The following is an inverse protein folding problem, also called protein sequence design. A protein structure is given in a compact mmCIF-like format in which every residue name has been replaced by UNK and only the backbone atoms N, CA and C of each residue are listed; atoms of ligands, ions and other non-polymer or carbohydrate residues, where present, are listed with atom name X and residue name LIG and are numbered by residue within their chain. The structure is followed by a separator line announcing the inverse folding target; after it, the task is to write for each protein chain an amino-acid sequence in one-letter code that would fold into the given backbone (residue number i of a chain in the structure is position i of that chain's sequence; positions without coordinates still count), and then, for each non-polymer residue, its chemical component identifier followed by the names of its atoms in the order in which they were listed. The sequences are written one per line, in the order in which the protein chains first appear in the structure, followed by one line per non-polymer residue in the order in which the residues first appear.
data_IF_900967222677
#
_entry.id   IF_900967222677
#
_cell.length_a   1.000
_cell.length_b   1.000
_cell.length_c   1.000
_cell.angle_alpha   90.00
_cell.angle_beta   90.00
_cell.angle_gamma   90.00
#
_symmetry.space_group_name_H-M   'P 1'
#
loop_
_entity.id
_entity.type
_entity.pdbx_description
1 polymer ?
#
# COMPACT_ATOMS: atom_id res chain seq x y z
N UNK A 1 5.43 6.40 -13.85
CA UNK A 1 4.45 5.06 -14.61
C UNK A 1 3.96 5.64 -15.77
N UNK A 2 4.28 5.37 -17.01
CA UNK A 2 3.82 5.96 -18.44
C UNK A 2 3.69 4.97 -19.33
N UNK A 3 2.54 4.81 -19.48
CA UNK A 3 1.82 3.48 -20.49
C UNK A 3 2.73 2.45 -20.29
N UNK A 4 2.32 1.86 -19.59
CA UNK A 4 2.31 0.68 -19.03
C UNK A 4 1.96 -0.08 -19.20
N UNK A 5 2.03 -1.05 -19.85
CA UNK A 5 1.06 -3.09 -19.89
C UNK A 5 2.31 -4.09 -19.31
N UNK A 6 1.17 -4.64 -18.51
CA UNK A 6 1.48 -5.86 -18.09
C UNK A 6 0.81 -7.13 -18.36
N UNK A 7 1.32 -8.09 -18.71
CA UNK A 7 0.69 -8.73 -19.06
C UNK A 7 1.57 -10.63 -18.35
N UNK A 8 0.28 -11.54 -18.00
CA UNK A 8 0.83 -12.99 -17.40
C UNK A 8 0.58 -13.70 -18.39
N UNK A 9 1.33 -14.99 -18.53
CA UNK A 9 1.42 -16.16 -19.81
C UNK A 9 1.06 -15.86 -21.15
N UNK A 10 1.23 -14.00 -21.71
CA UNK A 10 0.62 -13.44 -22.78
C UNK A 10 -0.74 -12.83 -22.74
N UNK A 11 -1.70 -12.90 -21.79
CA UNK A 11 -2.92 -12.12 -21.47
C UNK A 11 -2.29 -11.40 -21.19
N UNK A 12 -2.94 -10.02 -21.70
CA UNK A 12 -2.68 -8.63 -20.60
C UNK A 12 -3.63 -8.85 -19.74
N UNK A 13 -2.94 -7.96 -18.48
CA UNK A 13 -4.05 -8.17 -17.51
C UNK A 13 -3.95 -6.09 -16.69
N UNK A 14 -2.81 -5.65 -17.26
CA UNK A 14 -3.08 -4.02 -17.03
C UNK A 14 -2.44 -3.77 -18.74
N UNK A 15 -3.38 -2.36 -19.20
CA UNK A 15 -3.44 -1.99 -19.93
C UNK A 15 -2.43 -0.48 -20.46
N UNK A 16 -2.15 0.38 -20.82
CA UNK A 16 -1.61 1.37 -20.94
C UNK A 16 -1.42 2.48 -19.97
N UNK A 17 -1.41 2.32 -18.82
CA UNK A 17 -1.74 2.43 -17.60
C UNK A 17 -0.42 3.79 -17.83
N UNK A 18 -0.77 4.81 -17.32
CA UNK A 18 0.24 6.16 -16.63
C UNK A 18 -0.57 6.90 -15.56
N UNK A 19 0.15 7.36 -14.77
CA UNK A 19 0.12 8.31 -13.50
C UNK A 19 1.67 8.81 -12.99
N UNK A 20 1.89 10.18 -12.60
CA UNK A 20 2.48 10.58 -11.63
C UNK A 20 2.17 10.30 -10.07
N UNK A 21 3.11 10.32 -9.22
CA UNK A 21 3.28 10.50 -7.74
C UNK A 21 4.57 11.54 -7.14
N UNK A 22 3.88 12.72 -6.42
CA UNK A 22 4.98 13.46 -5.79
C UNK A 22 5.73 13.17 -4.66
N UNK A 23 6.57 13.82 -4.42
CA UNK A 23 7.20 13.63 -2.71
C UNK A 23 6.07 13.79 -1.99
N UNK A 24 5.48 13.12 -0.91
CA UNK A 24 4.48 13.08 0.04
C UNK A 24 2.86 13.55 -0.38
N UNK A 25 3.08 12.97 -1.70
CA UNK A 25 1.39 12.78 -2.11
C UNK A 25 0.81 11.42 -2.05
N UNK A 26 -0.46 11.55 -2.10
CA UNK A 26 -1.05 10.06 -1.74
C UNK A 26 -1.86 9.60 -2.91
N UNK A 27 -1.47 8.74 -3.95
CA UNK A 27 -2.62 7.95 -5.25
C UNK A 27 -3.11 7.13 -4.45
N UNK A 28 -4.42 6.89 -4.66
CA UNK A 28 -5.26 6.03 -4.29
C UNK A 28 -5.91 4.93 -5.86
N UNK A 29 -5.57 3.81 -5.79
CA UNK A 29 -6.02 3.04 -6.89
C UNK A 29 -7.06 2.24 -6.30
N UNK A 30 -8.11 2.73 -7.09
CA UNK A 30 -9.55 2.04 -6.84
C UNK A 30 -9.86 1.59 -8.16
N UNK A 31 -10.52 0.27 -7.42
CA UNK A 31 -11.27 -0.24 -8.61
C UNK A 31 -12.26 -1.85 -8.14
N UNK A 32 -12.83 -2.68 -9.22
CA UNK A 32 -13.42 -4.08 -8.65
C UNK A 32 -12.40 -5.15 -8.27
N UNK A 33 -12.37 -6.15 -7.42
CA UNK A 33 -11.08 -7.15 -7.76
C UNK A 33 -10.85 -7.67 -8.24
N UNK A 34 -9.63 -8.17 -9.14
CA UNK A 34 -9.37 -8.69 -10.52
C UNK A 34 -8.99 -7.37 -11.84
N UNK A 35 -9.49 -6.35 -10.76
CA UNK A 35 -9.12 -4.89 -12.02
C UNK A 35 -7.27 -4.85 -12.53
N UNK A 36 -6.41 -5.23 -11.86
CA UNK A 36 -5.18 -5.12 -12.02
C UNK A 36 -4.39 -4.03 -11.06
N UNK A 37 -5.00 -4.15 -9.98
CA UNK A 37 -4.70 -3.02 -8.82
C UNK A 37 -3.33 -3.50 -8.08
N UNK A 38 -3.37 -4.57 -7.95
CA UNK A 38 -2.15 -5.71 -7.46
C UNK A 38 -0.86 -5.27 -7.88
N UNK A 39 -1.53 -5.50 -8.82
CA UNK A 39 -0.71 -6.39 -10.48
C UNK A 39 0.10 -5.02 -10.51
N UNK A 40 -0.17 -3.44 -10.74
CA UNK A 40 0.41 -2.36 -10.77
C UNK A 40 1.65 -2.06 -9.47
N UNK A 41 1.44 -2.69 -8.08
CA UNK A 41 2.05 -2.88 -7.19
C UNK A 41 3.02 -3.59 -7.07
N UNK A 42 2.73 -5.02 -7.95
CA UNK A 42 3.72 -5.90 -7.96
C UNK A 42 4.80 -5.52 -9.00
N UNK A 43 4.39 -4.57 -10.37
CA UNK A 43 5.45 -4.43 -11.16
C UNK A 43 6.31 -3.45 -10.61
N UNK A 44 5.53 -2.25 -10.04
CA UNK A 44 6.94 -1.44 -9.41
C UNK A 44 7.76 -1.81 -8.53
N UNK A 45 7.39 -3.19 -7.49
CA UNK A 45 8.27 -4.03 -6.71
C UNK A 45 8.79 -4.95 -7.51
N UNK A 46 8.79 -5.18 -8.29
CA UNK A 46 9.15 -6.41 -9.06
C UNK A 46 8.95 -7.73 -8.91
N UNK A 47 7.64 -7.60 -8.75
CA UNK A 47 7.37 -9.18 -8.21
C UNK A 47 6.44 -9.66 -9.05
N UNK A 48 6.25 -9.70 -10.11
CA UNK A 48 5.47 -10.33 -10.91
C UNK A 48 5.43 -11.46 -10.97
N UNK A 49 6.51 -11.83 -10.63
CA UNK A 49 6.70 -13.81 -10.55
C UNK A 49 7.36 -13.79 -12.51
N UNK A 50 7.30 -15.44 -12.61
CA UNK A 50 7.84 -15.83 -13.91
C UNK A 50 7.15 -15.73 -14.92
N UNK A 51 5.76 -15.50 -14.39
CA UNK A 51 4.70 -15.80 -15.89
C UNK A 51 4.46 -14.22 -16.04
N UNK A 52 4.82 -12.99 -15.06
CA UNK A 52 4.22 -11.61 -15.15
C UNK A 52 5.51 -10.73 -15.63
N UNK A 53 5.16 -10.10 -16.56
CA UNK A 53 5.87 -9.36 -17.46
C UNK A 53 5.52 -7.86 -17.83
N UNK A 54 6.33 -6.98 -17.38
CA UNK A 54 5.78 -5.09 -18.07
C UNK A 54 6.06 -5.20 -19.76
N UNK A 55 5.43 -5.97 -20.83
CA UNK A 55 5.64 -5.60 -22.07
C UNK A 55 5.78 -4.75 -22.78
N UNK A 56 4.82 -3.04 -22.19
CA UNK A 56 5.16 -2.02 -22.63
C UNK A 56 5.22 -1.05 -21.75
N UNK A 57 6.01 0.33 -21.83
CA UNK A 57 5.89 0.99 -21.20
C UNK A 57 6.70 1.34 -19.66
N UNK A 58 6.96 2.69 -18.99
CA UNK A 58 8.40 2.59 -18.27
C UNK A 58 8.00 2.77 -17.08
N UNK A 59 8.39 2.32 -15.42
CA UNK A 59 7.76 2.77 -14.49
C UNK A 59 9.59 3.73 -13.83
N UNK A 60 9.26 4.92 -13.59
CA UNK A 60 10.09 5.51 -13.20
C UNK A 60 10.45 6.06 -11.68
N UNK A 61 11.64 6.30 -11.19
CA UNK A 61 12.01 6.27 -9.64
C UNK A 61 12.99 7.12 -9.71
N UNK A 62 12.73 8.40 -9.09
CA UNK A 62 14.09 9.55 -9.20
C UNK A 62 14.78 9.24 -10.32
N UNK A 63 14.45 9.29 -11.51
CA UNK A 63 14.96 9.55 -12.77
C UNK A 63 15.79 8.07 -13.21
N UNK A 64 15.15 7.03 -12.82
CA UNK A 64 15.43 5.59 -12.39
C UNK A 64 15.11 4.80 -13.17
N UNK A 65 15.20 4.30 -14.36
CA UNK A 65 14.02 3.40 -14.49
C UNK A 65 13.84 1.59 -14.02
N UNK A 66 12.67 1.60 -13.24
CA UNK A 66 12.67 0.27 -12.22
C UNK A 66 12.91 -0.76 -13.61
N UNK A 67 12.18 -0.78 -14.45
CA UNK A 67 11.69 -1.85 -15.14
C UNK A 67 13.02 -2.41 -16.17
N UNK A 68 14.06 -1.61 -16.05
CA UNK A 68 15.10 -1.95 -17.08
C UNK A 68 16.30 -2.10 -15.61
N UNK A 69 16.09 -2.05 -14.44
CA UNK A 69 16.99 -2.74 -13.29
C UNK A 69 16.99 -4.32 -13.42
N UNK A 70 18.35 -4.72 -12.98
CA UNK A 70 18.40 -5.97 -12.70
C UNK A 70 17.97 -6.44 -11.30
N UNK A 71 17.54 -7.50 -11.26
CA UNK A 71 17.38 -7.75 -9.86
C UNK A 71 18.04 -7.29 -8.90
N UNK A 72 19.45 -6.95 -8.65
CA UNK A 72 20.62 -7.09 -7.57
C UNK A 72 20.56 -5.44 -7.49
N UNK A 73 20.36 -4.38 -8.62
CA UNK A 73 19.84 -2.85 -8.24
C UNK A 73 18.97 -3.24 -7.98
N UNK A 74 17.41 -3.38 -8.22
CA UNK A 74 16.36 -3.38 -7.77
C UNK A 74 16.13 -3.29 -6.66
N UNK A 75 16.66 -4.87 -5.65
CA UNK A 75 16.86 -4.84 -4.15
C UNK A 75 17.64 -4.23 -3.46
N UNK A 76 18.39 -2.81 -3.81
CA UNK A 76 18.70 -2.01 -3.09
C UNK A 76 18.19 -0.69 -2.84
N UNK A 77 16.74 -1.10 -3.69
CA UNK A 77 15.41 0.34 -3.43
C UNK A 77 14.37 -0.02 -2.58
N UNK A 78 14.56 -1.46 -2.72
CA UNK A 78 13.48 -2.17 -1.92
C UNK A 78 14.28 -2.34 -0.58
N UNK A 79 12.61 -1.80 0.59
CA UNK A 79 12.95 -1.82 1.77
C UNK A 79 13.67 -0.69 2.54
N UNK A 80 14.66 -0.08 1.68
CA UNK A 80 15.08 1.12 1.75
C UNK A 80 14.49 2.48 1.63
N UNK A 81 14.32 2.77 0.02
CA UNK A 81 13.47 3.86 -0.78
C UNK A 81 12.01 3.34 -1.06
N UNK A 82 11.46 2.03 -1.23
CA UNK A 82 10.58 1.25 -1.17
C UNK A 82 10.16 0.67 -0.50
N UNK A 83 9.14 0.87 0.55
CA UNK A 83 8.26 -0.29 1.25
C UNK A 83 7.10 -0.59 0.98
N UNK A 84 6.41 -1.46 1.51
CA UNK A 84 5.84 -2.47 0.94
C UNK A 84 4.76 -3.13 2.21
N UNK A 85 3.45 -2.75 2.30
CA UNK A 85 2.84 -3.29 3.15
C UNK A 85 1.69 -3.85 2.61
N UNK A 86 1.63 -5.43 2.97
CA UNK A 86 1.02 -6.51 2.62
C UNK A 86 -0.70 -6.78 2.87
N UNK A 87 -1.51 -7.07 1.63
CA UNK A 87 -2.67 -7.18 2.25
C UNK A 87 -3.30 -7.70 3.25
N UNK A 88 -2.11 -9.11 3.10
CA UNK A 88 -2.41 -9.84 4.83
C UNK A 88 -0.90 -9.93 5.38
N UNK A 89 -0.85 -8.75 5.92
CA UNK A 89 0.40 -8.79 7.40
C UNK A 89 0.69 -9.79 7.57
N UNK A 90 0.27 -10.69 8.00
CA UNK A 90 -0.22 -12.12 9.50
C UNK A 90 0.46 -12.70 8.58
N UNK A 91 -0.28 -13.07 6.87
CA UNK A 91 0.49 -14.02 6.35
C UNK A 91 2.21 -13.89 5.60
N UNK A 92 2.50 -12.61 5.22
CA UNK A 92 4.03 -12.37 5.23
C UNK A 92 4.62 -12.18 6.32
N UNK A 93 4.18 -12.85 7.91
CA UNK A 93 5.45 -12.95 8.60
C UNK A 93 5.93 -14.29 8.87
N UNK A 94 7.01 -15.01 9.30
CA UNK A 94 6.83 -16.04 9.36
C UNK A 94 6.84 -16.24 11.06
N UNK A 95 5.60 -17.12 10.59
CA UNK A 95 5.13 -17.70 12.49
C UNK A 95 5.83 -18.21 13.86
N UNK A 96 7.14 -19.05 12.95
CA UNK A 96 8.19 -19.10 14.02
C UNK A 96 8.93 -18.36 14.38
N UNK A 97 8.79 -17.13 14.32
CA UNK A 97 9.89 -16.11 14.78
C UNK A 97 9.19 -14.73 15.26
N UNK A 98 10.14 -14.28 16.38
CA UNK A 98 9.57 -13.09 16.87
C UNK A 98 9.85 -12.13 16.27
N UNK A 99 8.09 -11.49 16.17
CA UNK A 99 8.61 -9.91 15.47
C UNK A 99 9.88 -9.11 15.70
N UNK A 100 10.41 -8.91 16.50
CA UNK A 100 11.62 -8.44 16.67
C UNK A 100 12.92 -9.07 15.82
N UNK A 101 12.90 -9.98 15.76
CA UNK A 101 14.16 -11.31 15.20
C UNK A 101 13.36 -10.69 13.74
N UNK A 102 12.64 -10.60 13.21
CA UNK A 102 12.03 -10.37 11.47
C UNK A 102 12.57 -8.94 11.13
N UNK A 103 11.90 -8.27 11.87
CA UNK A 103 12.18 -6.61 12.07
C UNK A 103 13.99 -6.69 11.89
N UNK A 104 14.68 -7.22 12.51
CA UNK A 104 16.35 -7.40 12.48
C UNK A 104 16.71 -7.55 11.17
N UNK A 105 16.21 -8.42 11.19
CA UNK A 105 16.58 -9.27 9.42
C UNK A 105 16.67 -8.16 8.46
N UNK A 106 15.44 -7.81 8.53
CA UNK A 106 14.78 -7.04 7.44
C UNK A 106 15.75 -5.40 7.42
N UNK A 107 15.92 -5.15 8.19
CA UNK A 107 17.05 -4.21 8.34
C UNK A 107 18.43 -4.34 7.76
N UNK A 108 18.75 -6.05 9.01
CA UNK A 108 19.81 -6.16 8.66
C UNK A 108 20.23 -6.51 6.96
N UNK A 109 19.98 -7.02 6.29
CA UNK A 109 20.04 -6.92 4.45
C UNK A 109 20.89 -5.24 4.24
N UNK A 110 20.18 -4.17 4.98
CA UNK A 110 20.75 -2.88 4.18
C UNK A 110 21.72 -2.65 5.01
N UNK A 111 21.95 -2.26 6.33
CA UNK A 111 22.81 -2.14 6.90
C UNK A 111 23.28 -2.49 8.04
N UNK A 112 24.80 -2.27 8.83
CA UNK A 112 25.21 -2.89 9.73
C UNK A 112 24.80 -2.63 11.14
N UNK A 113 23.17 -2.72 11.58
CA UNK A 113 23.10 -2.22 13.04
C UNK A 113 22.70 -3.52 13.84
N UNK A 114 22.85 -2.78 15.20
CA UNK A 114 22.34 -4.07 16.48
C UNK A 114 21.36 -4.10 17.02
N UNK A 115 21.16 -5.23 17.29
CA UNK A 115 19.47 -5.87 17.63
C UNK A 115 19.18 -4.67 18.80
N UNK A 116 19.58 -4.14 19.69
CA UNK A 116 19.52 -2.92 20.53
C UNK A 116 18.88 -1.75 19.99
N UNK A 117 19.61 -1.33 18.63
CA UNK A 117 19.47 -0.13 17.88
C UNK A 117 18.08 -0.45 17.00
N UNK A 118 17.67 -1.88 16.51
CA UNK A 118 16.12 -1.93 15.49
C UNK A 118 15.19 -2.26 16.69
N UNK A 119 15.05 -2.65 17.87
CA UNK A 119 14.14 -2.48 19.05
C UNK A 119 14.06 -0.88 19.51
N UNK A 120 15.03 -0.54 19.22
CA UNK A 120 14.50 1.13 19.83
C UNK A 120 13.74 1.86 18.49
N UNK A 121 14.48 2.30 17.11
CA UNK A 121 13.68 2.52 16.30
C UNK A 121 12.07 1.99 15.89
N UNK A 122 12.25 0.87 15.64
CA UNK A 122 10.94 0.09 15.59
C UNK A 122 9.86 0.54 16.64
N UNK A 123 10.74 0.41 18.36
CA UNK A 123 9.78 1.03 19.32
C UNK A 123 9.10 2.57 18.82
N UNK A 124 10.28 3.29 18.44
CA UNK A 124 9.84 5.12 18.55
C UNK A 124 8.45 4.65 16.95
N UNK A 125 8.40 3.94 16.27
CA UNK A 125 7.50 3.94 15.23
C UNK A 125 6.21 3.10 15.56
N UNK A 126 6.33 2.00 16.37
CA UNK A 126 5.47 1.23 16.98
C UNK A 126 4.62 2.20 18.13
N UNK A 127 5.32 3.35 18.83
CA UNK A 127 4.39 4.00 19.91
C UNK A 127 3.69 5.18 19.31
N UNK A 128 4.73 5.48 17.94
CA UNK A 128 3.38 6.19 17.05
C UNK A 128 2.16 5.95 16.57
N UNK A 129 2.08 4.73 16.04
CA UNK A 129 1.06 4.11 15.21
C UNK A 129 0.23 3.15 16.50
N UNK A 130 -0.05 3.91 17.96
CA UNK A 130 -0.39 2.82 19.33
C UNK A 130 -0.34 1.52 19.71
N UNK A 131 1.09 1.05 19.29
CA UNK A 131 1.76 0.02 19.70
C UNK A 131 2.61 0.34 20.99
N UNK A 132 1.43 0.85 22.07
CA UNK A 132 2.53 1.47 23.07
C UNK A 132 3.43 0.15 23.94
N UNK A 133 2.99 -0.89 23.94
CA UNK A 133 4.06 -2.02 24.67
C UNK A 133 4.79 -2.63 23.60
N UNK A 134 5.40 -2.04 22.91
CA UNK A 134 6.27 -2.89 21.81
C UNK A 134 7.12 -3.78 22.14
N UNK A 135 7.89 -3.37 23.49
CA UNK A 135 8.57 -4.38 24.15
C UNK A 135 7.94 -5.74 23.91
N UNK A 136 6.57 -5.83 24.43
CA UNK A 136 6.31 -7.08 24.06
C UNK A 136 5.95 -7.86 22.83
N UNK A 137 5.40 -6.63 21.89
CA UNK A 137 5.05 -7.03 20.46
C UNK A 137 6.04 -7.63 19.91
N UNK A 138 7.44 -7.20 20.32
CA UNK A 138 8.56 -7.50 19.42
C UNK A 138 8.92 -8.97 20.20
N UNK A 139 8.73 -9.30 20.75
CA UNK A 139 9.07 -10.39 21.46
C UNK A 139 8.36 -11.44 21.25
N UNK A 140 7.03 -11.23 21.20
CA UNK A 140 5.27 -11.90 20.60
C UNK A 140 5.73 -12.91 18.84
N UNK A 141 5.29 -13.70 18.71
CA UNK A 141 5.34 -14.28 17.39
C UNK A 141 3.76 -13.81 16.72
N UNK A 142 3.64 -13.88 15.61
CA UNK A 142 2.63 -13.13 15.01
C UNK A 142 1.31 -14.31 15.28
N UNK A 143 1.21 -15.36 15.79
CA UNK A 143 0.27 -15.95 16.15
C UNK A 143 -0.77 -15.01 17.33
N UNK A 144 0.44 -14.82 18.31
CA UNK A 144 0.01 -14.34 19.72
C UNK A 144 -0.85 -12.39 19.65
N UNK A 145 -0.43 -12.13 18.25
CA UNK A 145 -0.96 -10.68 18.12
C UNK A 145 -2.95 -10.70 17.29
N UNK A 146 -3.08 -9.60 17.48
CA UNK A 146 -4.30 -9.45 16.74
C UNK A 146 -4.12 -9.61 15.32
N UNK A 147 -5.36 -8.77 14.37
CA UNK A 147 -5.43 -8.70 13.29
C UNK A 147 -4.94 -7.13 12.84
N UNK A 148 -5.39 -6.13 13.53
CA UNK A 148 -5.01 -5.09 13.91
C UNK A 148 -3.42 -5.20 14.25
N UNK A 149 -3.07 -5.41 15.36
CA UNK A 149 -1.51 -5.58 15.72
C UNK A 149 -0.92 -6.14 14.54
N UNK A 150 -1.17 -7.22 14.09
CA UNK A 150 0.07 -7.55 12.81
C UNK A 150 0.00 -6.83 11.66
N UNK A 151 -1.07 -6.09 11.15
CA UNK A 151 -1.20 -5.13 10.43
C UNK A 151 -0.55 -3.97 10.78
N UNK A 152 -0.37 -3.35 12.01
CA UNK A 152 0.69 -2.44 12.58
C UNK A 152 1.96 -2.88 12.54
N UNK A 153 2.49 -4.07 13.17
CA UNK A 153 3.65 -4.36 12.63
C UNK A 153 4.25 -4.38 11.59
N UNK A 154 3.03 -4.93 10.50
CA UNK A 154 3.67 -4.58 9.14
C UNK A 154 3.96 -3.06 8.40
N UNK A 155 2.92 -2.15 8.69
CA UNK A 155 3.21 -0.77 8.43
C UNK A 155 4.74 -0.38 9.36
N UNK A 156 4.75 -0.46 10.67
CA UNK A 156 6.30 -0.64 11.75
C UNK A 156 7.31 -1.20 10.52
N UNK A 157 7.39 -1.93 9.97
CA UNK A 157 8.31 -2.95 9.36
C UNK A 157 8.57 -1.70 7.65
N UNK A 158 6.99 -2.30 6.99
CA UNK A 158 7.74 -1.10 5.75
C UNK A 158 8.34 0.39 5.89
N UNK A 159 7.78 1.09 7.35
CA UNK A 159 8.28 2.42 7.58
C UNK A 159 9.73 2.27 8.16
N UNK A 160 10.09 1.63 8.89
CA UNK A 160 11.96 1.44 9.87
C UNK A 160 12.51 2.07 9.21
N UNK A 161 12.63 2.17 7.79
CA UNK A 161 13.97 2.27 6.90
C UNK A 161 13.63 3.71 6.44
N UNK A 162 12.62 4.38 7.19
CA UNK A 162 11.94 5.71 6.54
C UNK A 162 12.24 5.84 5.01
N UNK A 163 11.26 5.11 4.00
CA UNK A 163 10.93 4.51 2.45
C UNK A 163 10.59 6.06 2.19
N UNK A 164 11.27 6.64 0.89
CA UNK A 164 10.35 7.73 0.20
C UNK A 164 8.86 6.91 -0.59
N UNK A 165 9.30 5.86 -1.03
CA UNK A 165 7.54 5.14 -1.57
C UNK A 165 7.17 4.61 -0.48
N UNK A 166 5.53 4.77 0.05
CA UNK A 166 5.20 3.20 0.45
C UNK A 166 4.26 2.84 -0.08
N UNK A 167 3.82 1.80 -0.56
CA UNK A 167 2.81 0.78 -1.50
C UNK A 167 2.71 -0.06 -0.47
N UNK A 168 1.35 0.20 -0.45
CA UNK A 168 -0.24 -0.70 0.52
C UNK A 168 -0.84 -1.15 -0.38
N UNK A 169 -1.26 -2.46 -0.41
CA UNK A 169 -1.97 -3.69 -0.89
C UNK A 169 -3.04 -3.60 -0.16
N UNK A 170 -4.07 -3.00 -0.25
CA UNK A 170 -5.48 -3.22 0.65
C UNK A 170 -5.06 -2.99 2.29
N UNK A 171 -4.58 -2.42 2.79
CA UNK A 171 -4.09 -2.02 3.54
C UNK A 171 -5.24 -2.31 5.12
N UNK A 172 -6.81 -1.96 4.80
CA UNK A 172 -7.69 -2.50 5.49
C UNK A 172 -8.91 -3.08 5.42
N UNK A 173 -8.40 -4.25 4.69
CA UNK A 173 -9.87 -4.99 3.96
C UNK A 173 -9.72 -6.00 5.14
N UNK A 174 -9.00 -6.64 6.11
CA UNK A 174 -9.50 -7.42 6.62
C UNK A 174 -9.74 -6.75 8.12
N UNK A 175 -9.91 -5.63 8.78
CA UNK A 175 -10.42 -4.94 9.57
C UNK A 175 -11.47 -4.58 9.60
N UNK A 176 -12.05 -4.35 11.16
CA UNK A 176 -13.03 -3.51 11.56
C UNK A 176 -13.22 -2.06 11.33
N UNK A 177 -14.78 -1.27 10.85
CA UNK A 177 -14.35 -0.51 10.65
C UNK A 177 -13.70 1.04 11.49
N UNK A 178 -13.67 0.60 12.80
CA UNK A 178 -12.75 1.03 13.65
C UNK A 178 -11.54 1.04 13.79
N UNK A 179 -10.76 -0.28 13.80
CA UNK A 179 -9.06 -0.37 12.99
C UNK A 179 -9.37 0.24 11.78
N UNK A 180 -9.99 -0.36 10.92
CA UNK A 180 -9.55 1.00 9.47
C UNK A 180 -9.37 2.39 9.69
N UNK A 181 -10.12 2.86 10.28
CA UNK A 181 -9.63 4.46 10.17
C UNK A 181 -8.58 4.84 11.42
N UNK A 182 -8.52 4.03 12.11
CA UNK A 182 -7.01 4.15 12.99
C UNK A 182 -5.85 3.83 12.13
N UNK A 183 -5.97 3.09 11.19
CA UNK A 183 -4.85 2.63 10.12
C UNK A 183 -4.38 3.46 9.40
N UNK A 184 -5.75 4.25 8.92
CA UNK A 184 -5.84 5.20 7.82
C UNK A 184 -5.28 6.65 8.42
N UNK A 185 -5.54 7.23 9.87
CA UNK A 185 -4.64 8.05 10.29
C UNK A 185 -3.44 7.65 10.87
N UNK A 186 -3.02 6.47 11.07
CA UNK A 186 -1.78 5.94 11.28
C UNK A 186 -0.62 6.18 9.89
N UNK A 187 -1.29 5.58 9.02
CA UNK A 187 -0.46 5.76 7.61
C UNK A 187 -0.53 7.63 7.25
N UNK A 188 -1.24 8.35 7.67
CA UNK A 188 -1.73 9.41 7.50
C UNK A 188 -0.52 10.70 8.40
N UNK A 189 -0.51 10.16 9.65
CA UNK A 189 0.57 10.32 10.44
C UNK A 189 2.17 9.87 9.85
N UNK A 190 2.55 8.59 9.75
CA UNK A 190 3.76 8.42 8.83
C UNK A 190 4.06 9.02 7.75
N UNK A 191 3.04 9.04 6.67
CA UNK A 191 3.52 10.60 5.40
C UNK A 191 3.98 12.19 5.69
N UNK A 192 2.98 12.65 6.84
CA UNK A 192 3.41 13.75 7.46
C UNK A 192 4.63 14.02 8.76
N UNK A 193 4.81 13.01 9.00
CA UNK A 193 6.34 12.55 10.11
C UNK A 193 7.56 12.90 9.15
N UNK A 194 7.08 11.68 7.66
CA UNK A 194 8.42 11.42 7.15
C UNK A 194 8.22 11.87 5.72
N UNK A 195 7.98 12.95 5.27
CA UNK A 195 7.39 13.20 3.95
C UNK A 195 7.18 12.07 2.64
N UNK A 196 6.63 10.96 3.42
CA UNK A 196 6.77 9.85 2.89
C UNK A 196 5.17 9.65 1.43
N UNK A 197 5.63 9.55 0.18
CA UNK A 197 4.81 9.57 -0.78
C UNK A 197 3.94 8.29 -1.02
N UNK A 198 2.82 7.66 -1.28
CA UNK A 198 2.16 6.55 -1.25
C UNK A 198 0.86 6.27 -1.76
N UNK A 199 1.11 4.71 -2.40
CA UNK A 199 0.49 4.31 -3.11
C UNK A 199 -0.73 3.12 -2.67
N UNK A 200 -1.78 3.85 -2.60
CA UNK A 200 -2.60 2.21 -1.65
C UNK A 200 -3.74 2.42 -2.70
N UNK A 201 -3.33 1.26 -2.86
CA UNK A 201 -4.72 -0.02 -3.79
C UNK A 201 -5.53 -0.44 -2.51
N UNK A 202 -6.79 0.08 -3.14
CA UNK A 202 -8.26 -0.25 -1.95
C UNK A 202 -9.27 -0.49 -2.88
N UNK A 203 -10.45 -1.31 -2.72
CA UNK A 203 -11.88 -1.18 -3.09
C UNK A 203 -12.41 -0.32 -2.51
N UNK A 204 -12.17 0.31 -0.89
CA UNK A 204 -13.01 1.05 -0.07
C UNK A 204 -12.79 2.61 -0.75
N UNK A 205 -14.13 3.08 -1.31
CA UNK A 205 -13.70 3.92 -1.82
C UNK A 205 -13.73 5.21 -0.58
N UNK A 206 -13.83 5.93 0.62
CA UNK A 206 -14.40 5.64 1.69
C UNK A 206 -12.66 6.32 2.15
N UNK A 207 -11.80 5.16 2.08
CA UNK A 207 -10.74 5.15 2.57
C UNK A 207 -10.15 6.47 1.56
N UNK A 208 -10.03 5.68 0.45
CA UNK A 208 -9.27 6.88 -0.73
C UNK A 208 -9.80 8.51 -0.55
N UNK A 209 -11.42 8.65 -0.02
CA UNK A 209 -11.59 9.61 -0.13
C UNK A 209 -11.19 10.47 0.76
N UNK A 210 -10.58 10.08 2.40
CA UNK A 210 -10.45 10.27 3.43
C UNK A 210 -8.27 10.78 3.25
N UNK A 211 -8.17 10.22 2.52
CA UNK A 211 -6.55 10.09 2.92
C UNK A 211 -5.54 10.62 1.33
N UNK A 212 -5.97 10.29 -0.03
CA UNK A 212 -5.55 10.50 -1.00
C UNK A 212 -5.88 11.66 -1.48
N UNK A 213 -4.78 12.87 -2.29
CA UNK A 213 -4.68 13.45 -2.77
C UNK A 213 -5.22 13.60 -4.41
N UNK A 214 -4.57 12.26 -5.28
CA UNK A 214 -5.00 11.98 -6.01
C UNK A 214 -5.88 10.21 -6.27
N UNK A 215 -6.47 9.98 -6.89
CA UNK A 215 -7.33 8.50 -7.50
C UNK A 215 -7.06 8.50 -8.78
N UNK A 216 -6.81 7.12 -9.06
CA UNK A 216 -7.04 6.37 -10.33
C UNK A 216 -8.08 5.01 -10.29
N UNK A 217 -9.12 5.21 -11.23
CA UNK A 217 -9.95 4.49 -11.31
C UNK A 217 -9.26 3.09 -12.41
N UNK A 218 -9.52 2.13 -11.79
CA UNK A 218 -9.15 1.11 -12.79
C UNK A 218 -10.32 -0.18 -13.25
N UNK A 219 -10.60 -0.47 -14.10
CA UNK A 219 -11.60 -1.60 -14.34
C UNK A 219 -10.96 -2.47 -15.82
N UNK A 220 -10.98 -3.79 -15.76
CA UNK A 220 -10.60 -4.81 -16.59
C UNK A 220 -8.86 -4.20 -17.03
N UNK A 221 -7.94 -3.50 -15.83
CA UNK A 221 -6.60 -3.32 -16.44
C UNK A 221 -6.60 -1.68 -17.30
N UNK A 222 -7.76 -1.08 -17.72
CA UNK A 222 -7.70 -0.27 -17.87
C UNK A 222 -8.18 1.39 -17.20
N UNK A 223 -7.65 2.26 -17.24
CA UNK A 223 -7.69 3.58 -16.50
C UNK A 223 -9.19 3.72 -16.89
N UNK A 224 -10.18 4.13 -16.32
CA UNK A 224 -11.42 5.13 -16.32
C UNK A 224 -11.62 6.31 -15.87
N UNK A 225 -11.03 6.71 -14.55
CA UNK A 225 -10.83 7.86 -14.23
C UNK A 225 -9.15 8.10 -13.98
N UNK A 226 -8.81 9.54 -13.54
CA UNK A 226 -7.17 9.71 -12.83
C UNK A 226 -7.42 10.97 -12.48
N UNK A 227 -7.53 11.88 -11.49
CA UNK A 227 -6.91 12.96 -11.27
C UNK A 227 -7.44 13.46 -9.95
N UNK A 228 -7.57 14.52 -9.56
CA UNK A 228 -7.93 14.93 -8.09
C UNK A 228 -8.99 14.53 -7.36
N UNK A 229 -8.99 13.48 -6.18
CA UNK A 229 -9.45 13.06 -5.59
C UNK A 229 -11.25 13.37 -5.36
N UNK A 230 -11.07 14.75 -5.10
CA UNK A 230 -12.21 15.49 -4.99
C UNK A 230 -12.72 15.74 -6.40
N UNK A 231 -12.20 16.25 -7.09
CA UNK A 231 -13.24 16.21 -8.80
C UNK A 231 -13.25 14.69 -9.50
N UNK A 232 -12.48 13.58 -8.98
CA UNK A 232 -13.37 12.39 -10.05
C UNK A 232 -14.16 12.15 -9.28
N UNK A 233 -14.49 11.85 -7.31
CA UNK A 233 -15.26 11.56 -6.67
C UNK A 233 -16.83 12.09 -6.72
N UNK A 234 -16.50 13.75 -7.26
CA UNK A 234 -17.68 14.62 -6.75
C UNK A 234 -17.87 14.70 -8.72
N UNK A 235 -17.48 14.35 -9.48
CA UNK A 235 -17.80 14.85 -10.90
C UNK A 235 -17.11 13.98 -11.83
N UNK A 236 -17.59 12.50 -11.65
CA UNK A 236 -16.72 11.36 -12.31
C UNK A 236 -17.42 11.37 -13.82
N UNK A 237 -16.59 11.49 -14.58
CA UNK A 237 -16.84 11.69 -16.18
C UNK A 237 -17.01 9.73 -16.68
N UNK A 238 -16.27 9.10 -16.48
CA UNK A 238 -16.42 7.56 -16.71
C UNK A 238 -17.73 6.78 -16.03
N UNK A 239 -18.36 6.06 -16.67
CA UNK A 239 -19.55 5.77 -16.37
C UNK A 239 -19.38 4.17 -15.54
N UNK A 240 -18.85 3.87 -15.33
CA UNK A 240 -18.16 2.97 -14.59
C UNK A 240 -17.66 3.39 -13.04
N UNK A 241 -17.08 4.55 -12.97
CA UNK A 241 -16.98 5.46 -11.64
C UNK A 241 -18.16 6.10 -11.21
N UNK A 242 -19.04 6.78 -11.95
CA UNK A 242 -20.49 6.77 -11.50
C UNK A 242 -21.19 5.93 -11.07
N UNK A 243 -21.11 4.83 -11.35
CA UNK A 243 -21.85 3.25 -10.60
C UNK A 243 -21.45 2.87 -9.89
N UNK A 244 -19.66 2.96 -9.81
CA UNK A 244 -19.02 3.04 -8.21
C UNK A 244 -19.33 4.18 -7.53
N UNK A 245 -19.50 4.84 -7.70
CA UNK A 245 -19.77 6.02 -6.58
C UNK A 245 -21.16 6.02 -6.11
N UNK A 246 -21.98 5.47 -6.86
CA UNK A 246 -23.84 5.61 -6.29
C UNK A 246 -24.46 4.21 -5.83
N UNK A 247 -22.87 3.21 -5.97
CA UNK A 247 -23.17 1.72 -5.07
C UNK A 247 -22.84 2.56 -3.40
N UNK A 248 -21.97 3.15 -3.22
CA UNK A 248 -20.98 3.63 -1.89
C UNK A 248 -22.34 4.33 -0.78
N UNK A 249 -23.13 5.56 -2.50
CA UNK A 249 -24.02 6.63 -1.48
C UNK A 249 -25.72 5.83 -1.28
N UNK A 250 -25.78 4.61 -1.69
CA UNK A 250 -26.83 4.00 -1.26
C UNK A 250 -26.96 3.33 0.24
N UNK A 251 -25.88 2.97 0.56
CA UNK A 251 -25.55 2.29 1.42
C UNK A 251 -25.23 3.42 2.75
N UNK A 252 -25.70 4.86 2.49
CA UNK A 252 -26.00 5.98 3.56
C UNK A 252 -27.27 6.27 3.40
N UNK A 253 -28.06 5.88 2.45
CA UNK A 253 -29.27 6.34 2.58
C UNK A 253 -30.25 5.58 3.36
N UNK A 254 -30.20 4.22 3.22
CA UNK A 254 -30.76 2.87 3.92
C UNK A 254 -30.40 3.39 5.68
N UNK A 255 -30.15 3.44 6.11
CA UNK A 255 -29.59 3.93 7.83
C UNK A 255 -30.26 5.37 8.13
N UNK A 256 -31.15 6.19 7.01
CA UNK A 256 -31.63 7.46 7.44
C UNK A 256 -33.23 6.79 7.45
N UNK A 257 -33.68 6.45 6.82
CA UNK A 257 -35.13 5.66 6.84
C UNK A 257 -35.46 5.01 7.63
N UNK A 258 -34.82 4.17 8.77
CA UNK A 258 -35.11 3.82 10.28
C UNK A 258 -35.35 4.58 11.30
N UNK A 259 -35.21 5.97 11.03
CA UNK A 259 -35.19 6.98 12.12
C UNK A 259 -36.36 7.69 12.07
N UNK A 260 -37.85 7.74 11.73
CA UNK A 260 -38.73 8.54 11.73
C UNK A 260 -39.94 7.12 11.99
#
# INVERSE_FOLDING_TARGET
VEHVTISYNGETVVQDVSFELKQGAILGIVGESGSGKSTIVKAIMGLLGEEGLVTSGDIWYKGENLTDMSEKKLRKYLGTEIGMVFQDCKAALCPVRTIGAQIHEAVSEHEKISRKEVRKRAGEIMKKIGLDDSGRVLDSYPFELSGGMNQRVGICTAMIMHPNLLLADEPTSALDVTVQKQVVEELLLMRKTYNTAMIIVTHNIGVVRMMADRILVLQNGQVRDYGETRNVLDHPEDLYTKKLMSSVLHLKRDRNQEEN
#
